data_IF_913938405397
#
_entry.id   IF_913938405397
#
_cell.length_a   1.000
_cell.length_b   1.000
_cell.length_c   1.000
_cell.angle_alpha   90.00
_cell.angle_beta   90.00
_cell.angle_gamma   90.00
#
_symmetry.space_group_name_H-M   'P 1'
#
loop_
_entity.id
_entity.type
_entity.pdbx_description
1 polymer ?
#
# COMPACT_ATOMS: atom_id res chain seq x y z
N UNK A 1 -15.89 -26.75 30.69
CA UNK A 1 -14.39 -26.18 30.76
C UNK A 1 -14.70 -25.57 29.09
N UNK A 2 -15.17 -24.78 29.30
CA UNK A 2 -15.89 -23.56 28.20
C UNK A 2 -14.22 -23.46 27.74
N UNK A 3 -13.24 -23.24 27.05
CA UNK A 3 -12.41 -22.84 26.33
C UNK A 3 -12.45 -21.29 25.70
N UNK A 4 -12.64 -20.42 26.10
CA UNK A 4 -13.10 -19.09 25.31
C UNK A 4 -12.01 -19.18 24.52
N UNK A 5 -12.52 -19.08 23.10
CA UNK A 5 -11.68 -18.42 22.18
C UNK A 5 -11.72 -17.06 21.96
N UNK A 6 -10.25 -16.85 22.08
CA UNK A 6 -10.16 -15.16 22.26
C UNK A 6 -9.71 -14.72 21.20
N UNK A 7 -10.40 -14.28 20.45
CA UNK A 7 -10.28 -13.59 18.88
C UNK A 7 -9.17 -13.26 18.76
N UNK A 8 -7.84 -13.38 18.37
CA UNK A 8 -6.99 -12.46 17.76
C UNK A 8 -7.50 -11.13 17.46
N UNK A 9 -7.55 -10.10 17.43
CA UNK A 9 -8.08 -9.06 16.14
C UNK A 9 -6.59 -8.66 15.47
N UNK A 10 -6.45 -9.19 14.58
CA UNK A 10 -5.45 -8.90 13.26
C UNK A 10 -5.30 -7.66 13.23
N UNK A 11 -4.96 -5.99 13.27
CA UNK A 11 -4.48 -4.93 13.33
C UNK A 11 -3.97 -5.27 11.90
N UNK A 12 -3.37 -5.79 11.26
CA UNK A 12 -2.38 -5.54 10.14
C UNK A 12 -3.01 -6.44 9.28
N UNK A 13 -2.72 -6.20 7.70
CA UNK A 13 -3.36 -7.06 6.79
C UNK A 13 -2.07 -7.56 5.84
N UNK A 14 -2.36 -8.82 5.52
CA UNK A 14 -1.20 -9.05 4.43
C UNK A 14 -1.16 -8.60 3.16
N UNK A 15 -0.13 -8.89 2.27
CA UNK A 15 0.26 -8.34 1.30
C UNK A 15 -0.99 -8.84 -0.09
N UNK A 16 -1.92 -9.46 0.49
CA UNK A 16 -3.04 -10.45 -0.63
C UNK A 16 -4.20 -9.18 -0.11
N UNK A 17 -4.64 -8.81 1.20
CA UNK A 17 -5.73 -8.21 1.31
C UNK A 17 -5.33 -6.36 1.46
N UNK A 18 -3.61 -6.05 1.14
CA UNK A 18 -3.62 -4.72 0.95
C UNK A 18 -3.66 -4.43 -0.39
N UNK A 19 -3.42 -5.34 -1.36
CA UNK A 19 -3.50 -5.00 -2.98
C UNK A 19 -5.06 -5.16 -3.22
N UNK A 20 -5.79 -5.68 -2.34
CA UNK A 20 -7.44 -5.94 -2.57
C UNK A 20 -8.24 -4.57 -2.13
N UNK A 21 -7.63 -3.85 -0.98
CA UNK A 21 -7.79 -2.69 -0.73
C UNK A 21 -7.48 -1.91 -1.55
N UNK A 22 -6.15 -1.18 -2.14
CA UNK A 22 -5.85 -0.58 -2.68
C UNK A 22 -6.64 -0.28 -4.35
N UNK A 23 -6.79 -1.72 -4.61
CA UNK A 23 -7.73 -2.52 -5.48
C UNK A 23 -6.46 -2.05 -6.87
N UNK A 24 -5.22 -2.82 -6.86
CA UNK A 24 -4.01 -2.99 -7.48
C UNK A 24 -3.85 -4.64 -7.25
N UNK A 25 -3.14 -4.84 -8.26
CA UNK A 25 -2.69 -6.63 -8.30
C UNK A 25 -1.97 -6.89 -7.32
N UNK A 26 -1.82 -7.74 -6.96
CA UNK A 26 -1.01 -8.54 -5.68
C UNK A 26 0.65 -7.90 -6.42
N UNK A 27 0.94 -8.41 -7.63
CA UNK A 27 2.40 -8.64 -7.93
C UNK A 27 2.71 -6.95 -8.12
N UNK A 28 1.68 -6.25 -8.38
CA UNK A 28 2.53 -4.88 -8.61
C UNK A 28 2.46 -4.16 -6.61
N UNK A 29 1.86 -4.43 -5.84
CA UNK A 29 2.20 -4.17 -4.63
C UNK A 29 3.51 -4.93 -3.94
N UNK A 30 4.09 -5.86 -4.28
CA UNK A 30 5.23 -6.43 -4.02
C UNK A 30 6.41 -5.97 -4.93
N UNK A 31 6.28 -5.83 -6.28
CA UNK A 31 7.26 -4.42 -6.92
C UNK A 31 7.01 -3.59 -5.87
N UNK A 32 6.04 -2.45 -6.26
CA UNK A 32 6.68 -1.05 -5.15
C UNK A 32 6.46 -1.80 -3.61
N UNK A 33 6.69 -2.82 -2.62
CA UNK A 33 7.42 -2.75 -1.60
C UNK A 33 8.92 -3.01 -1.82
N UNK A 34 9.07 -3.84 -2.61
CA UNK A 34 10.74 -4.03 -3.01
C UNK A 34 11.22 -2.73 -3.27
N UNK A 35 10.58 -1.80 -4.45
CA UNK A 35 10.91 -0.55 -4.61
C UNK A 35 11.04 0.83 -3.43
N UNK A 36 10.70 0.18 -2.19
CA UNK A 36 10.80 1.12 -1.10
C UNK A 36 9.24 2.03 -1.10
N UNK A 37 8.36 1.83 -2.55
CA UNK A 37 7.52 3.11 -2.77
C UNK A 37 5.88 2.92 -1.66
N UNK A 38 5.75 2.31 -0.99
CA UNK A 38 4.74 1.88 -0.07
C UNK A 38 4.87 1.38 0.84
N UNK A 39 4.68 2.07 2.77
CA UNK A 39 4.60 1.58 3.78
C UNK A 39 4.32 0.37 4.11
N UNK A 40 5.53 -0.55 4.93
CA UNK A 40 5.64 -1.74 4.77
C UNK A 40 6.14 -2.09 6.58
N UNK A 41 5.89 -3.38 7.08
CA UNK A 41 6.09 -3.82 8.33
C UNK A 41 6.91 -4.92 7.67
N UNK A 42 8.13 -5.34 7.91
CA UNK A 42 9.09 -6.61 7.37
C UNK A 42 9.33 -7.62 8.48
N UNK A 43 8.06 -8.21 8.56
CA UNK A 43 8.17 -9.88 9.79
C UNK A 43 8.92 -10.73 9.16
N UNK A 44 10.04 -10.66 9.23
CA UNK A 44 10.46 -12.43 8.31
C UNK A 44 10.52 -12.37 6.90
N UNK A 45 9.63 -13.31 6.59
CA UNK A 45 9.15 -13.43 5.18
C UNK A 45 8.26 -12.95 4.87
N UNK A 46 7.32 -12.38 6.12
CA UNK A 46 6.01 -12.26 5.53
C UNK A 46 6.04 -10.54 5.60
N UNK A 47 5.44 -9.41 4.43
CA UNK A 47 4.76 -7.88 4.32
C UNK A 47 3.69 -7.88 4.85
N UNK A 48 3.67 -7.16 5.73
CA UNK A 48 1.95 -6.70 6.50
C UNK A 48 1.96 -5.17 6.69
N UNK A 49 0.83 -4.85 6.30
CA UNK A 49 0.37 -3.54 6.20
C UNK A 49 -0.61 -3.18 7.09
N UNK A 50 -0.63 -2.03 8.04
CA UNK A 50 -1.14 -1.42 8.35
C UNK A 50 -2.15 -0.51 7.61
N UNK A 51 -3.21 -0.93 7.87
CA UNK A 51 -4.73 0.18 7.33
C UNK A 51 -4.41 1.46 7.03
N UNK A 52 -4.11 2.57 8.70
CA UNK A 52 -3.89 3.77 8.67
C UNK A 52 -2.53 4.27 8.01
N UNK A 53 -1.54 3.25 7.90
CA UNK A 53 -0.45 3.27 7.27
C UNK A 53 -0.59 3.56 5.61
N UNK A 54 -1.38 2.81 5.02
CA UNK A 54 -1.78 3.00 3.73
C UNK A 54 -2.67 4.14 3.36
N UNK A 55 -3.55 4.72 4.10
CA UNK A 55 -4.24 5.21 4.51
C UNK A 55 -3.80 6.94 3.66
N UNK A 56 -2.49 6.79 4.78
CA UNK A 56 -1.72 7.98 4.63
C UNK A 56 -0.65 7.97 3.45
N UNK A 57 -0.15 7.01 3.41
CA UNK A 57 0.42 7.24 2.15
C UNK A 57 -0.74 7.13 1.14
N UNK A 58 -1.72 6.56 1.00
CA UNK A 58 -2.43 7.36 -0.45
C UNK A 58 -2.43 8.86 -0.22
N UNK A 59 -3.41 9.62 1.00
CA UNK A 59 -3.29 11.21 0.89
C UNK A 59 -1.91 11.53 0.02
N UNK A 60 -0.79 11.15 0.52
CA UNK A 60 0.10 11.45 0.13
C UNK A 60 0.74 11.46 -1.44
N UNK A 61 0.41 10.59 -1.63
CA UNK A 61 0.47 10.13 -3.24
C UNK A 61 -0.67 11.09 -3.85
N UNK A 62 -2.07 12.06 -3.49
CA UNK A 62 -2.97 12.29 -3.87
C UNK A 62 -2.48 13.64 -3.67
N UNK A 63 -1.61 14.50 -2.84
CA UNK A 63 -0.39 15.41 -2.39
C UNK A 63 -0.05 15.20 -3.41
N UNK A 64 0.76 14.76 -3.59
CA UNK A 64 1.99 14.89 -4.40
C UNK A 64 1.34 14.67 -6.40
N UNK A 65 0.28 14.56 -6.44
CA UNK A 65 -0.34 14.59 -8.02
C UNK A 65 -0.73 15.47 -8.40
N UNK A 66 -1.16 16.29 -6.84
CA UNK A 66 -2.00 17.69 -7.49
C UNK A 66 -0.09 18.74 -7.58
N UNK A 67 0.45 18.83 -6.41
CA UNK A 67 1.58 19.50 -6.88
C UNK A 67 2.21 19.62 -7.40
N UNK A 68 2.40 18.93 -8.24
CA UNK A 68 2.95 18.47 -9.67
C UNK A 68 2.30 19.19 -10.98
N UNK A 69 2.20 20.43 -11.43
CA UNK A 69 1.77 21.48 -12.52
C UNK A 69 2.46 20.09 -13.78
N UNK A 70 1.05 19.84 -14.14
CA UNK A 70 1.04 19.08 -15.49
C UNK A 70 2.54 19.78 -16.82
N UNK A 71 3.70 19.74 -16.65
CA UNK A 71 4.54 19.96 -17.76
C UNK A 71 4.21 18.86 -18.48
N UNK A 72 3.24 18.77 -19.14
CA UNK A 72 2.97 18.23 -20.68
C UNK A 72 3.23 18.82 -21.56
N UNK A 73 4.76 18.82 -21.33
CA UNK A 73 5.96 19.25 -23.02
C UNK A 73 5.52 18.35 -23.87
N UNK A 74 4.84 19.44 -24.76
CA UNK A 74 4.01 19.47 -26.17
C UNK A 74 5.54 18.73 -26.84
N UNK A 75 5.01 17.33 -26.70
CA UNK A 75 6.25 16.59 -27.61
C UNK A 75 5.70 17.24 -29.10
N UNK A 76 6.92 17.58 -29.59
CA UNK A 76 7.19 18.40 -31.17
C UNK A 76 7.56 17.56 -31.87
N UNK A 77 6.45 17.36 -32.49
CA UNK A 77 6.54 16.45 -33.81
C UNK A 77 7.24 16.52 -35.11
N UNK A 78 8.41 16.92 -35.25
CA UNK A 78 9.01 17.15 -36.64
C UNK A 78 9.35 16.13 -37.73
#
# INVERSE_FOLDING_TARGET
MDLEQQEVIQVTMTANEAAQYIGISYWKLLDMVKKHEVPYIACGSRKLFRKEALDRWMEEQEKKALEKPIQRGIRKIY
#
